data_IF_252585041021
#
_entry.id   IF_252585041021
#
_cell.length_a   1.000
_cell.length_b   1.000
_cell.length_c   1.000
_cell.angle_alpha   90.00
_cell.angle_beta   90.00
_cell.angle_gamma   90.00
#
_symmetry.space_group_name_H-M   'P 1'
#
loop_
_entity.id
_entity.type
_entity.pdbx_description
1 polymer ?
#
# COMPACT_ATOMS: atom_id res chain seq x y z
N UNK A 1 -8.40 -3.04 -39.26
CA UNK A 1 -6.92 -3.04 -38.50
C UNK A 1 -7.41 -1.64 -38.27
N UNK A 2 -6.98 -0.79 -37.12
CA UNK A 2 -6.70 0.54 -36.62
C UNK A 2 -5.06 0.61 -36.25
N UNK A 3 -4.42 1.53 -37.00
CA UNK A 3 -2.84 1.64 -36.89
C UNK A 3 -3.21 2.78 -35.76
N UNK A 4 -2.48 2.24 -34.74
CA UNK A 4 -2.43 3.58 -33.50
C UNK A 4 -0.98 3.92 -34.14
N UNK A 5 -1.00 5.44 -34.41
CA UNK A 5 0.36 6.23 -34.30
C UNK A 5 1.32 5.76 -33.00
N UNK A 6 2.51 5.05 -33.16
CA UNK A 6 3.47 4.96 -32.35
C UNK A 6 3.49 6.56 -31.50
N UNK A 7 3.40 8.00 -32.18
CA UNK A 7 3.32 8.74 -31.13
C UNK A 7 2.01 9.02 -30.16
N UNK A 8 0.89 8.51 -30.62
CA UNK A 8 0.26 8.41 -29.68
C UNK A 8 0.01 7.28 -28.14
N UNK A 9 0.69 5.93 -28.38
CA UNK A 9 1.03 5.42 -27.60
C UNK A 9 2.77 5.29 -26.99
N UNK A 10 3.32 6.59 -27.10
CA UNK A 10 4.31 7.36 -25.94
C UNK A 10 3.44 8.21 -25.82
N UNK A 11 2.58 9.07 -25.68
CA UNK A 11 2.07 9.92 -25.21
C UNK A 11 0.91 9.39 -23.95
N UNK A 12 0.05 8.49 -24.15
CA UNK A 12 -0.73 7.66 -23.72
C UNK A 12 0.38 7.00 -22.30
N UNK A 13 1.40 6.36 -22.50
CA UNK A 13 2.56 6.18 -21.53
C UNK A 13 3.02 6.55 -20.95
N UNK A 14 3.62 7.81 -21.42
CA UNK A 14 3.98 9.03 -20.37
C UNK A 14 3.37 9.69 -19.49
N UNK A 15 1.57 9.93 -19.79
CA UNK A 15 0.53 10.09 -19.14
C UNK A 15 0.27 8.85 -17.93
N UNK A 16 0.32 7.72 -18.27
CA UNK A 16 -0.28 6.86 -17.63
C UNK A 16 0.48 6.71 -16.35
N UNK A 17 2.04 6.04 -16.81
CA UNK A 17 3.41 5.88 -16.08
C UNK A 17 3.02 6.71 -14.87
N UNK A 18 3.09 7.66 -14.43
CA UNK A 18 2.91 8.89 -13.07
C UNK A 18 1.89 8.15 -12.25
N UNK A 19 1.05 7.87 -12.75
CA UNK A 19 -0.46 7.28 -11.89
C UNK A 19 0.01 5.93 -11.39
N UNK A 20 1.05 5.19 -11.75
CA UNK A 20 0.89 4.06 -11.36
C UNK A 20 1.91 4.02 -10.23
N UNK A 21 2.37 5.23 -9.35
CA UNK A 21 3.31 4.92 -8.68
C UNK A 21 3.02 6.14 -7.24
N UNK A 22 1.66 5.71 -7.13
CA UNK A 22 0.86 7.20 -6.23
C UNK A 22 1.44 6.02 -5.14
N UNK A 23 1.50 6.60 -3.90
CA UNK A 23 1.95 6.17 -2.65
C UNK A 23 0.62 6.13 -1.67
N UNK A 24 0.29 4.78 -1.33
CA UNK A 24 -1.10 4.61 -1.32
C UNK A 24 -1.20 3.45 -0.09
N UNK A 25 -1.10 4.39 1.54
CA UNK A 25 -1.00 3.44 2.59
C UNK A 25 -1.98 4.24 3.75
N UNK A 26 -2.81 3.58 3.92
CA UNK A 26 -3.63 4.40 5.59
C UNK A 26 -4.64 4.14 4.62
N UNK A 27 -6.03 4.78 5.31
CA UNK A 27 -7.15 5.23 4.84
C UNK A 27 -7.88 6.21 4.63
N UNK A 28 -6.66 7.60 5.22
CA UNK A 28 -7.19 8.94 4.80
C UNK A 28 -5.92 9.50 4.27
N UNK A 29 -6.38 10.83 3.63
CA UNK A 29 -4.73 11.40 3.40
C UNK A 29 -3.95 11.73 4.41
N UNK A 30 -4.78 11.80 6.13
CA UNK A 30 -3.43 12.39 6.80
C UNK A 30 -2.96 10.84 7.24
N UNK A 31 -3.46 10.33 7.45
CA UNK A 31 -2.65 8.59 7.70
C UNK A 31 -2.14 8.06 6.59
N UNK A 32 -2.08 8.83 5.35
CA UNK A 32 -1.06 8.16 4.12
C UNK A 32 0.06 9.21 3.88
N UNK A 33 0.43 10.65 4.83
CA UNK A 33 0.73 11.13 4.68
C UNK A 33 2.19 11.12 5.68
N UNK A 34 1.44 10.56 7.23
CA UNK A 34 2.34 10.04 8.44
C UNK A 34 2.77 8.89 7.43
N UNK A 35 2.01 8.11 6.97
CA UNK A 35 3.21 6.89 6.83
C UNK A 35 3.94 6.83 5.91
N UNK A 36 3.92 7.94 4.61
CA UNK A 36 5.48 8.47 3.66
C UNK A 36 6.46 8.74 4.61
N UNK A 37 5.73 9.74 5.33
CA UNK A 37 6.62 10.23 6.08
C UNK A 37 7.67 9.69 7.26
N UNK A 38 7.07 8.59 7.73
CA UNK A 38 7.81 7.42 8.68
C UNK A 38 8.30 6.77 7.83
N UNK A 39 8.45 5.83 6.33
CA UNK A 39 8.81 5.42 5.92
C UNK A 39 10.24 5.87 5.39
N UNK A 40 10.19 7.55 4.84
CA UNK A 40 11.04 8.22 4.19
C UNK A 40 11.81 8.11 4.62
N UNK A 41 11.70 8.42 5.85
CA UNK A 41 12.65 9.00 7.53
C UNK A 41 13.85 7.61 7.96
N UNK A 42 12.97 6.99 7.83
CA UNK A 42 13.80 5.90 8.64
C UNK A 42 13.66 4.44 7.99
N UNK A 43 13.19 4.28 6.76
CA UNK A 43 12.97 3.20 5.50
C UNK A 43 13.41 3.70 3.78
N UNK A 44 13.95 5.45 4.33
CA UNK A 44 13.68 5.67 2.44
C UNK A 44 13.65 5.29 1.56
N UNK A 45 15.20 4.17 0.90
CA UNK A 45 15.26 3.35 -0.22
C UNK A 45 14.10 2.14 -0.22
N UNK A 46 13.01 1.98 0.63
CA UNK A 46 12.28 1.05 0.64
C UNK A 46 10.68 1.39 0.63
N UNK A 47 10.62 2.76 0.29
CA UNK A 47 9.05 3.27 0.10
C UNK A 47 8.31 3.03 -0.97
N UNK A 48 8.74 2.31 -1.82
CA UNK A 48 7.95 1.59 -3.07
C UNK A 48 7.82 0.28 -2.46
N UNK A 49 8.79 -0.37 -1.70
CA UNK A 49 8.55 -2.10 -1.07
C UNK A 49 7.51 -1.95 0.05
N UNK A 50 7.40 -0.98 1.08
CA UNK A 50 6.64 -0.88 1.99
C UNK A 50 4.76 -0.39 1.39
N UNK A 51 4.89 0.78 0.54
CA UNK A 51 3.96 0.88 -0.52
C UNK A 51 2.78 -0.26 -1.11
N UNK A 52 3.67 -1.52 -2.00
CA UNK A 52 3.22 -2.37 -2.64
C UNK A 52 3.25 -3.45 -1.22
N UNK A 53 3.22 -3.70 0.22
CA UNK A 53 2.61 -3.95 1.14
C UNK A 53 1.20 -3.49 1.30
N UNK A 54 1.16 -2.07 1.44
CA UNK A 54 0.03 -1.73 1.40
C UNK A 54 -1.25 -2.01 0.71
N UNK A 55 -0.56 -1.62 -0.71
CA UNK A 55 -2.02 -2.24 -1.74
C UNK A 55 -2.50 -3.18 -1.94
N UNK A 56 -0.91 -4.49 -1.64
CA UNK A 56 -2.01 -5.72 -1.56
C UNK A 56 -2.74 -6.18 -0.06
N UNK A 57 -2.32 -5.55 0.86
CA UNK A 57 -2.99 -5.86 2.48
C UNK A 57 -5.05 -4.67 2.00
N UNK A 58 -4.98 -3.48 1.15
CA UNK A 58 -6.39 -3.01 0.54
C UNK A 58 -6.91 -3.83 -0.05
N UNK A 59 -5.86 -4.56 -1.57
CA UNK A 59 -6.59 -5.51 -1.88
C UNK A 59 -7.13 -6.92 -1.24
N UNK A 60 -6.69 -7.19 0.18
CA UNK A 60 -7.16 -8.40 0.64
C UNK A 60 -8.49 -7.30 1.11
N UNK A 61 -8.17 -6.48 2.03
CA UNK A 61 -9.93 -6.00 2.61
C UNK A 61 -10.65 -6.30 1.57
N UNK A 62 -10.57 -5.63 0.26
CA UNK A 62 -11.66 -5.48 -1.09
C UNK A 62 -11.86 -6.55 -1.17
N UNK A 63 -10.96 -7.97 -1.14
CA UNK A 63 -11.82 -8.99 -1.24
C UNK A 63 -12.64 -10.22 -0.19
N UNK A 64 -12.45 -9.29 1.50
CA UNK A 64 -13.28 -9.70 1.90
C UNK A 64 -12.50 -10.82 2.58
N UNK A 65 -11.13 -11.05 2.34
CA UNK A 65 -10.61 -12.11 2.61
C UNK A 65 -10.55 -12.88 4.60
N UNK A 66 -10.85 -12.35 4.83
CA UNK A 66 -10.88 -11.52 6.15
C UNK A 66 -10.00 -11.16 7.23
N UNK A 67 -9.94 -10.49 7.95
CA UNK A 67 -9.50 -9.38 8.68
C UNK A 67 -7.57 -10.28 8.99
N UNK A 68 -8.17 -10.56 10.22
CA UNK A 68 -6.96 -11.68 10.54
C UNK A 68 -5.89 -11.75 9.33
N UNK A 69 -6.45 -12.63 8.55
CA UNK A 69 -5.60 -13.01 7.32
C UNK A 69 -4.97 -12.03 6.58
N UNK A 70 -5.64 -10.95 6.51
CA UNK A 70 -4.97 -10.07 5.53
C UNK A 70 -3.67 -9.33 6.61
N UNK A 71 -4.48 -9.21 7.79
CA UNK A 71 -3.29 -8.65 8.59
C UNK A 71 -2.30 -9.18 8.98
N UNK A 72 -2.12 -10.62 8.91
CA UNK A 72 -0.58 -11.41 9.09
C UNK A 72 -0.21 -11.20 7.97
N UNK A 73 -0.51 -11.91 6.80
CA UNK A 73 0.31 -11.67 5.77
C UNK A 73 0.88 -9.79 5.33
N UNK A 74 0.02 -9.19 5.73
CA UNK A 74 0.77 -7.64 5.66
C UNK A 74 1.91 -7.49 6.84
N UNK A 75 1.70 -8.17 8.15
CA UNK A 75 2.75 -8.17 8.92
C UNK A 75 4.31 -8.48 8.57
N UNK A 76 4.04 -10.00 7.61
CA UNK A 76 4.78 -10.88 6.99
C UNK A 76 5.65 -10.04 5.64
N UNK A 77 4.67 -9.38 5.32
CA UNK A 77 4.99 -8.16 3.85
C UNK A 77 6.25 -6.91 4.36
N UNK A 78 5.78 -6.57 5.40
CA UNK A 78 6.28 -5.12 6.02
C UNK A 78 7.43 -5.74 6.34
N UNK A 79 7.66 -6.76 7.35
CA UNK A 79 9.12 -7.24 7.28
C UNK A 79 10.09 -7.76 6.84
N UNK A 80 9.41 -8.23 5.89
CA UNK A 80 10.27 -8.70 4.88
C UNK A 80 10.81 -7.11 4.00
N UNK A 81 9.48 -6.12 4.09
CA UNK A 81 10.15 -5.29 3.32
C UNK A 81 11.69 -3.90 4.20
N UNK A 82 11.21 -4.53 6.10
CA UNK A 82 12.08 -3.67 6.74
C UNK A 82 13.61 -4.40 6.75
N UNK A 83 14.01 -5.99 6.33
CA UNK A 83 15.08 -6.29 6.37
C UNK A 83 16.31 -5.30 6.02
N UNK A 84 17.03 -5.13 7.20
CA UNK A 84 18.32 -4.51 7.03
C UNK A 84 18.87 -3.26 7.94
N UNK A 85 17.74 -2.94 8.96
CA UNK A 85 17.91 -2.01 9.93
C UNK A 85 17.22 -1.79 10.88
N UNK A 86 18.02 -2.09 12.12
CA UNK A 86 17.08 -1.95 13.18
C UNK A 86 15.73 -0.92 13.27
N UNK A 87 15.84 0.20 13.24
CA UNK A 87 15.10 1.42 12.72
C UNK A 87 13.94 0.88 11.79
N UNK A 88 14.07 0.74 10.81
CA UNK A 88 13.39 0.54 9.69
C UNK A 88 12.11 -0.89 10.00
N UNK A 89 12.74 -2.00 11.19
CA UNK A 89 11.85 -3.63 11.62
C UNK A 89 11.27 -2.68 12.45
N UNK A 90 11.68 -1.63 13.23
CA UNK A 90 10.58 -0.96 14.59
C UNK A 90 9.62 -0.75 13.59
N UNK A 91 9.47 0.11 12.31
CA UNK A 91 8.44 0.81 11.86
C UNK A 91 7.61 -0.69 11.52
N UNK A 92 8.06 -1.68 10.60
CA UNK A 92 7.24 -2.97 10.18
C UNK A 92 6.44 -3.27 11.63
N UNK A 93 7.21 -3.39 12.49
CA UNK A 93 6.37 -3.85 14.23
C UNK A 93 4.89 -2.66 14.30
N UNK A 94 5.53 -1.50 14.17
CA UNK A 94 4.19 -0.40 14.41
C UNK A 94 3.15 -0.70 13.28
N UNK A 95 4.15 -0.63 11.91
CA UNK A 95 2.56 -0.73 11.17
C UNK A 95 1.86 -2.10 11.11
N UNK A 96 2.46 -3.59 11.60
CA UNK A 96 2.12 -4.42 11.85
C UNK A 96 0.37 -4.05 12.82
N UNK A 97 1.33 -3.21 14.25
CA UNK A 97 0.18 -3.65 15.32
C UNK A 97 -0.62 -2.59 15.14
N UNK A 98 -0.68 -1.53 13.90
CA UNK A 98 -1.58 -0.65 13.74
C UNK A 98 -2.81 -1.23 13.16
N UNK A 99 -2.65 -2.15 11.98
CA UNK A 99 -3.54 -2.81 11.12
C UNK A 99 -4.17 -3.76 12.08
N UNK A 100 -3.54 -4.49 12.74
CA UNK A 100 -4.32 -5.63 13.87
C UNK A 100 -5.22 -4.85 15.15
N UNK A 101 -5.10 -3.54 15.08
CA UNK A 101 -5.68 -3.12 16.31
C UNK A 101 -6.54 -2.10 16.35
N UNK A 102 -6.52 -1.34 14.68
CA UNK A 102 -7.34 -0.32 14.32
C UNK A 102 -7.95 -0.45 13.25
N UNK A 103 -7.10 -1.59 12.39
CA UNK A 103 -7.54 -1.81 11.15
C UNK A 103 -9.10 -2.21 10.86
N UNK A 104 -9.79 -2.35 11.80
CA UNK A 104 -11.38 -3.20 11.60
C UNK A 104 -12.19 -2.00 11.30
N UNK A 105 -12.46 -0.72 11.30
CA UNK A 105 -12.94 0.35 9.95
C UNK A 105 -13.13 -0.09 9.36
N UNK A 106 -11.68 0.03 8.71
CA UNK A 106 -10.81 0.29 7.41
C UNK A 106 -11.57 -1.23 6.41
N UNK A 107 -11.06 -1.97 7.05
CA UNK A 107 -11.73 -3.37 6.82
C UNK A 107 -13.34 -3.55 6.77
N UNK A 108 -14.13 -3.27 7.24
CA UNK A 108 -15.66 -2.95 7.18
C UNK A 108 -15.73 -2.12 6.02
N UNK A 109 -15.37 -1.15 5.94
CA UNK A 109 -15.35 -0.38 5.07
C UNK A 109 -15.06 -0.60 3.51
N UNK A 110 -14.44 -1.38 3.39
CA UNK A 110 -13.55 -1.87 2.18
C UNK A 110 -14.73 -2.64 1.49
N UNK A 111 -15.49 -3.44 2.26
CA UNK A 111 -16.65 -4.07 1.97
C UNK A 111 -17.97 -3.59 1.62
N UNK A 112 -18.35 -1.97 1.81
CA UNK A 112 -19.02 -1.49 1.14
C UNK A 112 -19.03 -0.79 0.05
N UNK A 113 -17.79 -0.89 -0.66
CA UNK A 113 -16.97 -0.33 -1.53
C UNK A 113 -17.51 -1.24 -2.95
N UNK A 114 -17.52 -2.59 -2.88
CA UNK A 114 -17.93 -3.63 -3.71
C UNK A 114 -19.89 -3.47 -3.80
N UNK A 115 -20.47 -2.98 -3.16
CA UNK A 115 -22.07 -3.09 -3.17
C UNK A 115 -21.85 -1.60 -3.65
N UNK A 116 -21.44 -1.15 -4.94
CA UNK A 116 -21.47 0.91 -4.66
C UNK A 116 -21.02 0.30 -6.14
#
# INVERSE_FOLDING_TARGET
>A
MVRVSVGIVFWVAAICLPLILAFTCGSNRFENWLAKLAITLDCGSRLSRFNSCCMAHDRCYDAQAGKAICDNIFCGCVDRAAKGTVRCGTDAGVFCSIVKNFGDQAYKNARKQIFQ
#
